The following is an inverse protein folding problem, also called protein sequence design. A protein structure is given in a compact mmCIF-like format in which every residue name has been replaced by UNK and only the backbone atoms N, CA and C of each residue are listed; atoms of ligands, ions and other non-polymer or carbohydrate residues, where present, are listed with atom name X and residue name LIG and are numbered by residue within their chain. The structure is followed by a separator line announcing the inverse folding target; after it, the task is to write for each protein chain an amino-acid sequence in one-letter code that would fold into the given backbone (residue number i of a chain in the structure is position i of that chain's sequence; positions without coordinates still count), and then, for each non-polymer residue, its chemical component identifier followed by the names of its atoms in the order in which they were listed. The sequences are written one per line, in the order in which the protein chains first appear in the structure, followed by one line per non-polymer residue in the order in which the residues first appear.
data_IF_605598136983
#
_entry.id   IF_605598136983
#
_cell.length_a   1.000
_cell.length_b   1.000
_cell.length_c   1.000
_cell.angle_alpha   90.00
_cell.angle_beta   90.00
_cell.angle_gamma   90.00
#
_symmetry.space_group_name_H-M   'P 1'
#
loop_
_entity.id
_entity.type
_entity.pdbx_description
1 polymer ?
#
# COMPACT_ATOMS: atom_id res chain seq x y z
N UNK A 1 -35.45 -35.89 28.23
CA UNK A 1 -35.75 -34.71 28.42
C UNK A 1 -34.04 -33.85 27.30
N UNK A 2 -33.05 -34.48 27.38
CA UNK A 2 -31.67 -34.71 26.75
C UNK A 2 -31.93 -34.98 25.49
N UNK A 3 -32.28 -35.22 24.83
CA UNK A 3 -32.72 -35.93 23.08
C UNK A 3 -33.13 -34.49 22.48
N UNK A 4 -34.16 -34.12 23.03
CA UNK A 4 -35.30 -32.84 22.39
C UNK A 4 -33.96 -31.73 22.32
N UNK A 5 -33.13 -31.32 23.76
CA UNK A 5 -31.90 -30.38 24.38
C UNK A 5 -30.78 -30.44 23.16
N UNK A 6 -30.43 -31.76 23.42
CA UNK A 6 -29.46 -32.19 21.86
C UNK A 6 -29.60 -32.01 20.77
N UNK A 7 -31.09 -31.89 20.19
CA UNK A 7 -31.31 -31.61 18.93
C UNK A 7 -31.53 -30.31 18.62
N UNK A 8 -32.13 -29.67 19.47
CA UNK A 8 -32.49 -28.10 19.50
C UNK A 8 -30.63 -27.16 19.33
N UNK A 9 -29.82 -27.68 20.90
CA UNK A 9 -28.98 -27.43 20.22
C UNK A 9 -27.86 -27.89 19.10
N UNK A 10 -28.29 -28.90 18.90
CA UNK A 10 -27.31 -29.23 17.37
C UNK A 10 -27.66 -28.20 16.06
N UNK A 11 -29.46 -28.01 16.32
CA UNK A 11 -29.76 -26.98 14.99
C UNK A 11 -29.12 -25.64 15.39
N UNK A 12 -28.95 -25.48 16.59
CA UNK A 12 -28.35 -23.53 16.49
C UNK A 12 -26.77 -23.45 16.01
N UNK A 13 -26.29 -24.78 16.23
CA UNK A 13 -25.18 -25.14 16.13
C UNK A 13 -24.56 -24.64 14.53
N UNK A 14 -25.93 -25.81 13.94
CA UNK A 14 -25.57 -25.98 12.61
C UNK A 14 -26.26 -24.24 11.78
N UNK A 15 -27.03 -23.70 12.63
CA UNK A 15 -27.16 -22.26 11.56
C UNK A 15 -26.36 -21.30 12.26
N UNK A 16 -25.48 -21.44 12.91
CA UNK A 16 -24.25 -20.58 13.45
C UNK A 16 -22.89 -20.66 12.16
N UNK A 17 -22.59 -22.22 11.70
CA UNK A 17 -21.91 -22.42 11.19
C UNK A 17 -22.39 -22.16 9.34
N UNK A 18 -23.59 -22.64 9.45
CA UNK A 18 -24.33 -22.38 7.70
C UNK A 18 -24.36 -20.41 7.53
N UNK A 19 -24.40 -19.85 8.82
CA UNK A 19 -24.71 -18.30 8.75
C UNK A 19 -23.28 -18.00 8.68
N UNK A 20 -21.83 -18.48 9.56
CA UNK A 20 -20.63 -17.89 9.56
C UNK A 20 -19.98 -18.05 8.31
N UNK A 21 -19.63 -19.20 7.93
CA UNK A 21 -19.33 -19.58 6.37
C UNK A 21 -19.45 -19.07 5.35
N UNK A 22 -20.43 -18.47 4.76
CA UNK A 22 -20.90 -17.52 3.79
C UNK A 22 -20.16 -16.39 4.08
N UNK A 23 -20.65 -15.84 5.12
CA UNK A 23 -19.43 -14.10 5.73
C UNK A 23 -18.52 -13.56 5.41
N UNK A 24 -17.64 -15.02 6.26
CA UNK A 24 -16.37 -15.53 6.17
C UNK A 24 -15.67 -15.23 4.55
N UNK A 25 -16.15 -16.06 3.84
CA UNK A 25 -16.08 -16.22 2.61
C UNK A 25 -16.52 -14.49 1.92
N UNK A 26 -17.37 -14.12 1.61
CA UNK A 26 -17.83 -12.65 1.34
C UNK A 26 -16.80 -11.75 1.66
N UNK A 27 -16.16 -11.73 3.38
CA UNK A 27 -15.01 -10.77 3.88
C UNK A 27 -14.11 -10.89 2.99
N UNK A 28 -13.57 -11.87 3.01
CA UNK A 28 -12.09 -12.55 1.86
C UNK A 28 -12.59 -11.72 0.59
N UNK A 29 -13.51 -11.98 -0.02
CA UNK A 29 -13.74 -11.79 -1.38
C UNK A 29 -13.52 -10.15 -1.43
N UNK A 30 -14.24 -9.65 -0.30
CA UNK A 30 -14.25 -8.18 -0.17
C UNK A 30 -12.76 -7.07 0.36
N UNK A 31 -12.12 -8.01 0.79
CA UNK A 31 -10.89 -8.02 1.25
C UNK A 31 -9.76 -7.65 0.40
N UNK A 32 -9.78 -8.90 -0.47
CA UNK A 32 -9.40 -9.13 -1.89
C UNK A 32 -9.43 -8.25 -2.84
N UNK A 33 -10.34 -7.84 -3.09
CA UNK A 33 -11.11 -7.04 -3.96
C UNK A 33 -10.79 -5.38 -3.87
N UNK A 34 -10.56 -4.77 -2.11
CA UNK A 34 -9.92 -3.81 -1.74
C UNK A 34 -8.21 -3.88 -2.13
N UNK A 35 -8.04 -4.73 -2.01
CA UNK A 35 -6.42 -4.71 -2.00
C UNK A 35 -6.04 -4.79 -3.36
N UNK A 36 -6.79 -5.09 -4.57
CA UNK A 36 -5.97 -5.11 -5.80
C UNK A 36 -6.87 -3.64 -6.36
N UNK A 37 -7.76 -3.28 -5.78
CA UNK A 37 -7.84 -1.93 -6.17
C UNK A 37 -6.93 -0.59 -5.28
N UNK A 38 -6.64 -0.93 -4.09
CA UNK A 38 -5.42 -0.45 -3.80
C UNK A 38 -3.93 -0.91 -4.40
N UNK A 39 -4.04 -2.46 -5.11
CA UNK A 39 -2.41 -2.34 -5.73
C UNK A 39 -2.43 -1.17 -7.14
N UNK A 40 -3.96 -1.53 -7.64
CA UNK A 40 -4.27 -0.76 -9.11
C UNK A 40 -3.47 0.67 -9.34
N UNK A 41 -4.46 1.72 -7.71
CA UNK A 41 -4.07 2.99 -8.24
C UNK A 41 -2.74 3.18 -7.41
N UNK A 42 -1.83 2.22 -6.17
CA UNK A 42 0.00 2.38 -6.12
C UNK A 42 0.56 2.45 -7.61
N UNK A 43 0.00 1.09 -8.39
CA UNK A 43 0.63 0.70 -9.40
C UNK A 43 0.76 2.07 -10.60
N UNK A 44 -0.60 2.63 -11.03
CA UNK A 44 -0.71 3.85 -11.92
C UNK A 44 -0.37 4.96 -11.08
N UNK A 45 0.11 5.33 -9.72
CA UNK A 45 0.36 6.57 -9.28
C UNK A 45 2.13 6.36 -9.79
N UNK A 46 2.71 5.49 -9.15
CA UNK A 46 4.53 4.89 -9.19
C UNK A 46 4.50 5.12 -10.41
N UNK A 47 3.91 4.23 -11.85
CA UNK A 47 4.37 4.15 -13.05
C UNK A 47 4.07 5.18 -13.87
N UNK A 48 3.40 6.33 -13.42
CA UNK A 48 3.25 7.57 -14.06
C UNK A 48 4.22 8.68 -13.54
N UNK A 49 4.96 8.19 -12.12
CA UNK A 49 6.22 9.29 -11.45
C UNK A 49 7.59 8.32 -12.62
N UNK A 50 7.60 7.22 -12.65
CA UNK A 50 8.48 6.53 -12.86
C UNK A 50 9.10 6.89 -14.72
N UNK A 51 7.77 7.12 -15.34
CA UNK A 51 7.54 7.54 -16.47
C UNK A 51 7.89 9.04 -17.03
N UNK A 52 7.21 9.96 -16.18
CA UNK A 52 7.87 11.49 -16.37
C UNK A 52 8.60 11.87 -16.04
N UNK A 53 9.35 10.81 -14.56
CA UNK A 53 10.52 11.33 -13.79
C UNK A 53 9.98 12.84 -13.03
N UNK A 54 8.67 13.37 -12.69
CA UNK A 54 8.34 13.72 -11.51
C UNK A 54 7.36 14.18 -10.61
N UNK A 55 7.13 14.54 -9.58
CA UNK A 55 6.23 14.00 -8.80
C UNK A 55 5.56 15.82 -8.74
N UNK A 56 3.79 15.72 -8.77
CA UNK A 56 3.45 17.13 -8.73
C UNK A 56 2.26 17.34 -7.43
N UNK A 57 2.44 18.26 -7.01
CA UNK A 57 1.00 18.72 -5.69
C UNK A 57 -0.10 17.95 -6.21
N UNK A 58 -0.54 18.16 -7.25
CA UNK A 58 -1.33 17.86 -7.94
C UNK A 58 -1.59 16.69 -7.70
N UNK A 59 -0.56 15.39 -8.78
CA UNK A 59 -0.84 13.70 -8.60
C UNK A 59 -0.87 13.33 -7.34
N UNK A 60 -0.10 14.27 -6.15
CA UNK A 60 0.06 13.79 -4.64
C UNK A 60 -1.39 13.81 -4.02
N UNK A 61 -1.92 14.88 -4.04
CA UNK A 61 -3.35 15.03 -3.65
C UNK A 61 -4.49 14.79 -4.19
N UNK A 62 -4.36 13.61 -5.80
CA UNK A 62 -5.11 13.22 -6.35
C UNK A 62 -4.92 11.90 -5.85
N UNK A 63 -3.82 11.43 -5.79
CA UNK A 63 -3.70 9.84 -4.69
C UNK A 63 -4.14 9.44 -3.75
N UNK A 64 -4.10 10.49 -2.68
CA UNK A 64 -4.45 10.34 -1.28
C UNK A 64 -5.70 10.58 -1.35
N UNK A 65 -6.45 11.63 -2.08
CA UNK A 65 -7.90 11.43 -2.29
C UNK A 65 -8.67 9.92 -2.05
N UNK A 66 -7.67 9.23 -3.11
CA UNK A 66 -8.17 8.68 -3.72
C UNK A 66 -8.21 6.85 -2.70
N UNK A 67 -6.82 6.77 -1.86
CA UNK A 67 -6.85 6.41 -1.02
C UNK A 67 -7.73 6.56 0.20
N UNK A 68 -7.98 7.87 0.35
CA UNK A 68 -8.85 7.98 1.28
C UNK A 68 -9.94 8.04 1.60
N UNK A 69 -10.75 8.02 0.21
CA UNK A 69 -11.97 7.58 -0.39
C UNK A 69 -12.33 5.96 0.06
N UNK A 70 -11.04 5.34 -0.39
CA UNK A 70 -11.01 4.20 -0.05
C UNK A 70 -11.70 2.90 1.42
N UNK A 71 -10.78 4.18 2.18
CA UNK A 71 -11.24 4.10 4.11
C UNK A 71 -10.92 5.13 5.27
N UNK A 72 -9.97 5.71 4.92
CA UNK A 72 -9.56 6.98 5.37
C UNK A 72 -8.52 6.19 6.68
N UNK A 73 -8.27 4.67 6.60
CA UNK A 73 -7.48 3.81 7.80
C UNK A 73 -6.06 3.60 7.40
N UNK A 74 -5.91 4.06 5.76
CA UNK A 74 -4.34 3.60 5.40
C UNK A 74 -3.26 4.81 5.35
N UNK A 75 -2.35 3.99 6.09
CA UNK A 75 -1.48 5.13 5.83
C UNK A 75 -0.44 4.68 4.52
N UNK A 76 -0.02 5.84 4.00
CA UNK A 76 0.93 6.10 2.68
C UNK A 76 2.41 6.08 3.28
N UNK A 77 3.52 5.14 2.67
CA UNK A 77 4.76 5.17 2.93
C UNK A 77 5.81 5.25 1.67
N UNK A 78 6.69 6.64 1.37
CA UNK A 78 7.00 6.78 -0.01
C UNK A 78 8.52 6.61 0.59
N UNK A 79 9.04 5.77 0.03
CA UNK A 79 10.59 6.10 0.14
C UNK A 79 11.03 6.26 -1.76
N UNK A 80 12.44 7.29 -1.91
CA UNK A 80 13.29 7.37 -3.18
C UNK A 80 15.00 6.79 -2.33
N UNK A 81 15.18 5.58 -3.65
CA UNK A 81 16.82 5.25 -3.62
C UNK A 81 17.23 5.61 -4.51
N UNK A 82 18.03 6.53 -4.20
CA UNK A 82 19.20 7.01 -5.33
C UNK A 82 20.28 6.53 -5.59
N UNK A 83 21.00 5.47 -6.65
CA UNK A 83 21.99 5.14 -6.66
C UNK A 83 23.10 6.20 -7.32
N UNK A 84 24.39 6.54 -6.56
CA UNK A 84 25.28 7.05 -6.72
C UNK A 84 26.76 6.02 -6.89
N UNK A 85 28.27 6.19 -8.14
CA UNK A 85 28.82 5.21 -8.33
C UNK A 85 30.06 5.92 -7.51
N UNK A 86 29.96 5.79 -6.65
CA UNK A 86 31.45 6.17 -6.11
C UNK A 86 32.48 5.39 -6.85
N UNK A 87 33.84 6.32 -7.56
CA UNK A 87 34.83 5.38 -7.73
C UNK A 87 36.23 5.65 -6.61
N UNK A 88 36.37 4.61 -5.59
CA UNK A 88 37.43 4.15 -5.30
C UNK A 88 38.21 3.66 -5.42
N UNK A 89 39.91 4.09 -5.63
CA UNK A 89 40.90 3.42 -5.94
C UNK A 89 40.88 2.42 -7.00
N UNK A 90 40.08 2.47 -8.25
CA UNK A 90 40.03 1.61 -9.17
C UNK A 90 38.41 0.48 -9.12
N UNK A 91 38.25 0.32 -8.35
CA UNK A 91 36.77 -0.27 -7.84
C UNK A 91 35.32 0.75 -7.85
N UNK A 92 34.87 -0.16 -8.69
CA UNK A 92 33.45 0.32 -8.73
C UNK A 92 32.73 -0.10 -7.35
N UNK A 93 32.21 1.09 -6.77
CA UNK A 93 31.67 0.82 -5.29
C UNK A 93 30.15 1.57 -5.56
N UNK A 94 28.84 1.28 -5.04
CA UNK A 94 27.47 1.65 -5.31
C UNK A 94 27.30 2.27 -3.78
N UNK A 95 26.96 3.48 -3.64
CA UNK A 95 26.29 3.97 -2.73
C UNK A 95 25.16 4.52 -2.72
N UNK A 96 24.14 3.98 -1.57
CA UNK A 96 22.72 4.18 -1.77
C UNK A 96 21.97 5.62 -0.85
N UNK A 97 21.21 5.96 -1.45
CA UNK A 97 21.30 7.73 -0.53
C UNK A 97 19.48 7.74 -0.95
N UNK A 98 19.06 7.51 0.60
CA UNK A 98 17.64 6.91 0.65
C UNK A 98 17.00 8.28 1.42
N UNK A 99 15.83 8.89 0.66
CA UNK A 99 15.05 9.33 1.09
C UNK A 99 13.69 9.01 1.76
N UNK A 100 13.47 9.94 2.78
CA UNK A 100 11.97 9.60 3.53
C UNK A 100 10.91 10.50 2.45
N UNK A 101 9.25 9.95 2.57
CA UNK A 101 8.47 10.83 2.36
C UNK A 101 8.54 11.93 2.80
N UNK A 102 8.74 12.51 3.95
CA UNK A 102 8.91 13.79 4.94
C UNK A 102 10.16 14.63 3.74
N UNK A 103 11.27 14.41 3.22
CA UNK A 103 11.93 15.06 2.73
C UNK A 103 11.17 15.34 1.21
N UNK A 104 11.11 14.77 0.66
CA UNK A 104 9.71 14.34 -0.91
C UNK A 104 9.49 16.08 -0.58
N UNK A 105 8.24 15.38 0.47
CA UNK A 105 7.13 16.65 0.84
C UNK A 105 7.46 17.66 1.09
N UNK A 106 8.64 18.28 1.88
CA UNK A 106 9.50 19.56 2.09
C UNK A 106 9.73 19.74 0.87
N UNK A 107 10.13 19.77 -0.04
CA UNK A 107 11.14 19.83 -0.96
C UNK A 107 9.57 19.62 -2.61
N UNK A 108 8.36 18.79 -2.14
CA UNK A 108 7.33 19.00 -3.40
C UNK A 108 6.69 20.26 -2.61
N UNK A 109 6.43 20.83 -1.60
CA UNK A 109 5.72 21.67 -0.95
C UNK A 109 6.83 23.42 -1.37
N UNK A 110 7.93 23.32 -1.57
CA UNK A 110 8.42 24.28 -1.99
C UNK A 110 8.70 24.77 -3.42
N UNK A 111 8.90 23.66 -4.25
CA UNK A 111 8.97 24.35 -5.91
C UNK A 111 7.61 23.73 -6.06
N UNK A 112 6.68 23.29 -5.71
CA UNK A 112 5.38 22.82 -6.42
C UNK A 112 5.19 21.32 -6.99
N UNK A 113 6.53 21.22 -7.49
CA UNK A 113 6.84 19.86 -8.16
C UNK A 113 8.53 19.14 -7.50
N UNK A 114 8.08 18.15 -7.69
CA UNK A 114 9.60 17.40 -6.99
C UNK A 114 10.46 16.22 -8.26
N UNK A 115 11.05 16.80 -8.53
CA UNK A 115 11.89 16.11 -9.81
C UNK A 115 12.57 14.80 -9.51
N UNK A 116 12.73 13.78 -10.15
CA UNK A 116 13.44 12.42 -9.69
C UNK A 116 14.80 12.54 -10.92
N UNK A 117 15.84 11.89 -10.76
CA UNK A 117 16.58 11.42 -11.33
C UNK A 117 16.72 10.35 -12.39
N UNK A 118 17.24 10.50 -13.29
CA UNK A 118 17.52 8.86 -13.82
C UNK A 118 17.40 7.81 -13.41
N UNK A 119 17.31 6.51 -13.05
CA UNK A 119 17.61 4.98 -12.66
C UNK A 119 17.20 5.75 -10.76
N UNK A 120 16.56 6.02 -10.21
CA UNK A 120 16.42 6.25 -9.05
C UNK A 120 15.19 5.38 -8.82
N UNK A 121 15.07 4.52 -7.77
CA UNK A 121 14.11 4.07 -7.53
C UNK A 121 13.28 4.17 -6.40
N UNK A 122 11.89 4.03 -6.73
CA UNK A 122 11.01 5.30 -6.11
C UNK A 122 9.88 3.64 -5.73
N UNK A 123 9.83 3.60 -4.27
CA UNK A 123 9.04 2.54 -3.59
C UNK A 123 7.76 3.48 -2.55
N UNK A 124 6.76 2.62 -2.89
CA UNK A 124 5.49 3.24 -2.11
C UNK A 124 4.84 2.17 -1.96
N UNK A 125 4.47 2.21 -0.47
CA UNK A 125 3.76 1.59 0.59
C UNK A 125 2.41 1.74 1.07
N UNK A 126 1.41 1.24 0.75
CA UNK A 126 0.23 1.64 1.51
C UNK A 126 -0.36 0.68 2.17
N UNK A 127 -0.49 0.91 4.03
CA UNK A 127 -0.43 0.10 4.88
C UNK A 127 -1.78 0.66 5.46
N UNK A 128 -2.47 -0.52 6.35
CA UNK A 128 -3.49 -0.54 6.59
C UNK A 128 -3.14 0.31 8.36
N UNK A 129 -3.73 1.17 8.76
CA UNK A 129 -3.58 1.61 10.60
C UNK A 129 -4.12 0.51 10.96
N UNK A 130 -3.59 -0.04 12.48
CA UNK A 130 -3.90 -1.21 13.85
C UNK A 130 -5.55 0.12 13.82
N UNK A 131 -6.35 -1.10 13.59
CA UNK A 131 -7.68 -0.95 14.21
C UNK A 131 -7.65 -1.36 15.77
N UNK A 132 -8.62 -0.47 16.64
CA UNK A 132 -8.52 -1.36 17.60
C UNK A 132 -9.39 -3.14 17.90
N UNK A 133 -9.65 -2.91 16.71
CA UNK A 133 -10.46 -4.90 16.71
C UNK A 133 -9.71 -5.77 16.51
N UNK A 134 -8.15 -5.42 16.43
CA UNK A 134 -7.21 -6.07 16.19
C UNK A 134 -6.96 -6.96 17.82
N UNK A 135 -7.40 -6.10 19.04
CA UNK A 135 -7.22 -7.06 20.18
C UNK A 135 -8.41 -7.94 20.30
N UNK A 136 -8.66 -8.49 19.47
CA UNK A 136 -9.88 -9.92 19.85
C UNK A 136 -8.98 -11.06 18.88
N UNK A 137 -7.54 -10.85 18.74
CA UNK A 137 -7.04 -12.37 17.64
C UNK A 137 -7.10 -12.53 17.04
N UNK A 138 -7.82 -11.34 16.14
CA UNK A 138 -7.61 -11.80 14.62
C UNK A 138 -6.28 -11.30 14.12
N UNK A 139 -5.55 -11.68 13.51
CA UNK A 139 -4.75 -10.91 12.55
C UNK A 139 -5.21 -10.74 11.20
N UNK A 140 -5.78 -9.48 11.37
CA UNK A 140 -6.19 -9.02 9.78
C UNK A 140 -4.69 -9.14 9.42
N UNK A 141 -4.49 -9.94 8.42
CA UNK A 141 -3.48 -10.13 7.29
C UNK A 141 -3.48 -8.47 6.68
N UNK A 142 -3.07 -7.25 7.81
CA UNK A 142 -2.68 -6.43 6.94
C UNK A 142 -2.62 -6.27 5.47
N UNK A 143 -4.23 -5.59 4.54
CA UNK A 143 -3.51 -5.33 3.08
C UNK A 143 -2.21 -4.08 2.78
N UNK A 144 -1.75 -4.83 2.82
CA UNK A 144 -0.36 -3.99 2.44
C UNK A 144 0.08 -4.60 1.09
N UNK A 145 -0.39 -3.25 0.64
CA UNK A 145 -0.20 -3.11 -0.41
C UNK A 145 1.10 -2.55 -1.41
N UNK A 146 2.00 -3.02 -1.81
CA UNK A 146 3.82 -2.63 -1.93
C UNK A 146 3.99 -2.57 -3.69
N UNK A 147 4.72 -1.74 -4.04
CA UNK A 147 4.73 -1.53 -5.42
C UNK A 147 5.94 -0.51 -5.94
N UNK A 148 6.57 -0.69 -6.49
CA UNK A 148 7.79 0.47 -6.73
C UNK A 148 8.77 0.19 -8.28
N UNK A 149 9.29 1.22 -8.79
CA UNK A 149 9.61 1.46 -9.67
C UNK A 149 11.41 2.09 -10.06
N UNK A 150 11.68 1.77 -10.98
CA UNK A 150 13.37 2.24 -11.26
C UNK A 150 12.12 3.66 -12.52
N UNK A 151 12.68 5.00 -12.30
CA UNK A 151 12.50 5.96 -13.26
C UNK A 151 13.20 6.13 -14.27
N UNK A 152 12.46 6.37 -15.49
CA UNK A 152 13.31 5.96 -16.75
C UNK A 152 13.46 7.05 -17.71
N UNK A 153 12.66 7.90 -17.61
CA UNK A 153 12.32 9.32 -18.60
C UNK A 153 11.97 8.79 -19.63
N UNK A 154 10.56 8.42 -20.10
CA UNK A 154 10.46 8.01 -21.24
C UNK A 154 10.15 9.14 -22.48
N UNK A 155 9.98 10.54 -22.09
CA UNK A 155 9.80 11.73 -22.49
C UNK A 155 11.03 12.12 -23.22
N UNK A 156 11.88 11.33 -23.68
CA UNK A 156 12.70 12.20 -24.93
C UNK A 156 13.06 11.79 -26.38
#
# INVERSE_FOLDING_TARGET
MDEIFGRVTAILFAAAVFMGMPLLYMSERAKSAEQMYLLMVNTEFVDSICNTGFLTMEMYQQFYKEISAASGIYEVHMYREQKDIVLEQGDYSYESIFFDEKDMLAELEKNRVYEFERGDYLKVAIIKKKGWMDFVGNRDSSVNVLYGGTVRYEDF
#
